data_IF_034148297071
#
_entry.id   IF_034148297071
#
_cell.length_a   1.000
_cell.length_b   1.000
_cell.length_c   1.000
_cell.angle_alpha   90.00
_cell.angle_beta   90.00
_cell.angle_gamma   90.00
#
_symmetry.space_group_name_H-M   'P 1'
#
loop_
_entity.id
_entity.type
_entity.pdbx_description
1 polymer ?
#
# COMPACT_ATOMS: atom_id res chain seq x y z
N UNK A 1 18.27 0.03 15.50
CA UNK A 1 18.26 1.41 14.78
C UNK A 1 16.78 1.87 14.83
N UNK A 2 16.44 2.71 15.42
CA UNK A 2 15.48 3.53 15.45
C UNK A 2 15.54 4.27 14.34
N UNK A 3 14.53 3.80 13.35
CA UNK A 3 14.36 5.03 12.27
C UNK A 3 13.23 6.15 12.46
N UNK A 4 13.63 7.01 12.38
CA UNK A 4 13.25 8.50 12.68
C UNK A 4 11.76 8.84 11.97
N UNK A 5 10.76 8.25 11.97
CA UNK A 5 9.53 8.48 11.43
C UNK A 5 8.90 7.48 12.10
N UNK A 6 8.09 6.98 13.43
CA UNK A 6 7.21 6.30 13.65
C UNK A 6 6.78 5.35 13.48
N UNK A 7 7.27 3.88 12.29
CA UNK A 7 7.20 3.34 12.58
C UNK A 7 8.29 1.86 12.41
N UNK A 8 8.16 1.34 13.32
CA UNK A 8 9.01 0.39 13.52
C UNK A 8 9.03 -0.94 13.40
N UNK A 9 10.05 -1.22 12.17
CA UNK A 9 9.85 -2.11 11.01
C UNK A 9 9.77 -3.67 12.09
N UNK A 10 8.96 -4.10 12.77
CA UNK A 10 9.24 -5.11 13.49
C UNK A 10 8.57 -6.35 12.95
N UNK A 11 9.29 -7.38 12.60
CA UNK A 11 8.92 -8.84 12.12
C UNK A 11 9.05 -9.72 13.05
N UNK A 12 8.03 -10.59 13.18
CA UNK A 12 7.99 -11.83 14.57
C UNK A 12 8.38 -13.01 13.35
N UNK A 13 9.35 -13.54 13.79
CA UNK A 13 9.32 -15.13 13.50
C UNK A 13 9.22 -15.95 14.02
N UNK A 14 7.85 -16.42 13.56
CA UNK A 14 6.99 -17.98 14.12
C UNK A 14 7.55 -19.14 13.36
N UNK A 15 7.91 -20.13 13.70
CA UNK A 15 8.74 -21.08 13.50
C UNK A 15 8.02 -22.17 14.75
N UNK A 16 7.55 -23.69 14.54
CA UNK A 16 7.36 -24.81 14.86
C UNK A 16 8.37 -25.34 15.30
N UNK A 17 9.03 -25.18 17.02
CA UNK A 17 10.15 -25.93 17.30
C UNK A 17 10.33 -27.80 17.31
N UNK A 18 9.13 -27.99 17.65
CA UNK A 18 8.36 -29.32 18.40
C UNK A 18 7.38 -29.62 17.49
N UNK A 19 7.48 -30.49 16.05
CA UNK A 19 6.56 -31.03 15.50
C UNK A 19 5.56 -29.72 14.64
N UNK A 20 4.79 -30.39 13.85
CA UNK A 20 3.80 -29.23 13.35
C UNK A 20 2.85 -28.93 13.95
N UNK A 21 2.52 -27.61 13.94
CA UNK A 21 2.25 -26.13 14.42
C UNK A 21 1.21 -25.72 13.66
N UNK A 22 0.22 -25.21 13.90
CA UNK A 22 -0.74 -24.14 13.37
C UNK A 22 -1.05 -22.85 13.90
N UNK A 23 -0.57 -21.59 13.14
CA UNK A 23 -0.94 -20.08 13.38
C UNK A 23 -2.26 -19.48 12.69
N UNK A 24 -2.89 -18.70 13.40
CA UNK A 24 -4.13 -18.11 12.84
C UNK A 24 -3.62 -16.85 12.94
N UNK A 25 -3.39 -16.12 11.70
CA UNK A 25 -2.97 -14.55 11.32
C UNK A 25 -4.16 -13.76 11.18
N UNK A 26 -4.60 -12.45 11.79
CA UNK A 26 -5.42 -11.65 11.26
C UNK A 26 -4.76 -10.27 10.95
N UNK A 27 -5.48 -9.51 9.99
CA UNK A 27 -5.06 -8.04 9.54
C UNK A 27 -5.61 -6.92 10.59
N UNK A 28 -5.41 -6.02 10.92
CA UNK A 28 -5.67 -5.04 11.66
C UNK A 28 -7.10 -4.39 11.32
N UNK A 29 -7.40 -4.23 9.88
CA UNK A 29 -8.47 -3.91 9.49
C UNK A 29 -9.23 -4.88 8.77
N UNK A 30 -10.60 -5.26 9.50
CA UNK A 30 -11.24 -6.22 8.37
C UNK A 30 -11.64 -5.69 6.74
N UNK A 31 -11.12 -7.36 6.37
CA UNK A 31 -10.71 -7.01 4.77
C UNK A 31 -10.29 -8.61 4.24
N UNK A 32 -9.93 -8.76 3.13
CA UNK A 32 -9.77 -9.69 2.39
C UNK A 32 -8.47 -9.82 2.36
N UNK A 33 -7.84 -11.14 2.63
CA UNK A 33 -6.35 -11.48 2.45
C UNK A 33 -6.01 -12.25 1.54
N UNK A 34 -4.99 -11.78 0.51
CA UNK A 34 -4.71 -12.55 -0.87
C UNK A 34 -3.19 -13.18 -0.44
N UNK A 35 -2.97 -14.00 -0.96
CA UNK A 35 -1.74 -14.56 -0.79
C UNK A 35 -0.92 -14.42 -2.48
N UNK A 36 0.30 -14.08 -2.13
CA UNK A 36 0.98 -13.90 -4.01
C UNK A 36 2.12 -14.71 -4.08
N UNK A 37 2.74 -15.66 -4.46
CA UNK A 37 3.41 -16.33 -4.86
C UNK A 37 4.81 -15.59 -5.66
N UNK A 38 5.84 -15.06 -4.42
CA UNK A 38 6.76 -14.45 -4.87
C UNK A 38 7.76 -15.43 -5.64
N UNK A 39 8.15 -14.60 -6.57
CA UNK A 39 9.02 -15.71 -7.11
C UNK A 39 9.39 -15.32 -8.57
N UNK A 40 8.92 -15.88 -9.96
CA UNK A 40 8.74 -15.22 -10.97
C UNK A 40 8.54 -13.72 -11.06
N UNK A 41 7.69 -13.30 -10.41
CA UNK A 41 6.47 -12.25 -9.68
C UNK A 41 7.69 -11.42 -8.59
N UNK A 42 7.77 -10.43 -8.26
CA UNK A 42 8.34 -9.73 -7.16
C UNK A 42 7.28 -8.35 -6.81
N UNK A 43 7.21 -8.19 -5.91
CA UNK A 43 5.96 -7.26 -5.41
C UNK A 43 6.66 -6.20 -4.57
N UNK A 44 5.40 -5.10 -5.07
CA UNK A 44 5.64 -3.67 -3.95
C UNK A 44 4.62 -3.62 -2.79
N UNK A 45 4.71 -3.37 -2.14
CA UNK A 45 3.61 -3.50 -1.06
C UNK A 45 2.69 -1.67 -0.58
N UNK A 46 1.94 -1.49 -0.53
CA UNK A 46 1.84 -0.10 -0.12
C UNK A 46 1.96 -0.49 1.81
N UNK A 47 1.93 0.53 2.32
CA UNK A 47 2.16 0.61 3.93
C UNK A 47 0.89 0.45 4.63
N UNK A 48 1.24 -0.60 5.63
CA UNK A 48 0.47 -1.61 6.43
C UNK A 48 -0.35 -2.83 5.37
N UNK A 49 -0.05 -3.18 4.25
CA UNK A 49 -0.39 -3.92 3.74
C UNK A 49 0.50 -5.71 4.05
N UNK A 50 1.49 -5.48 4.65
CA UNK A 50 1.58 -6.85 5.04
C UNK A 50 1.21 -7.46 6.24
N UNK A 51 0.67 -8.87 6.00
CA UNK A 51 0.25 -9.42 7.24
C UNK A 51 1.51 -10.66 7.46
N UNK A 52 1.77 -11.97 6.02
CA UNK A 52 2.85 -12.67 6.83
C UNK A 52 3.84 -12.64 5.38
N UNK A 53 5.03 -13.74 5.49
CA UNK A 53 5.52 -14.26 4.32
C UNK A 53 6.19 -15.02 4.79
N UNK A 54 6.55 -16.36 3.90
CA UNK A 54 7.79 -17.25 4.18
C UNK A 54 8.93 -17.04 4.18
N UNK A 55 9.60 -17.73 4.65
CA UNK A 55 10.93 -17.50 5.19
C UNK A 55 11.86 -17.20 3.92
N UNK A 56 11.78 -17.51 2.84
CA UNK A 56 11.93 -17.42 1.59
C UNK A 56 11.59 -15.89 1.17
N UNK A 57 10.95 -15.01 1.61
CA UNK A 57 10.83 -13.97 1.11
C UNK A 57 11.43 -12.66 1.72
N UNK A 58 12.01 -11.83 1.50
CA UNK A 58 12.57 -10.97 1.34
C UNK A 58 11.91 -9.90 1.72
N UNK A 59 12.22 -8.88 2.94
CA UNK A 59 11.47 -7.71 2.97
C UNK A 59 12.15 -6.47 2.98
N UNK A 60 12.05 -5.69 1.98
CA UNK A 60 12.99 -4.04 2.10
C UNK A 60 12.19 -2.94 2.24
N UNK A 61 12.09 -1.93 3.35
CA UNK A 61 10.96 -0.91 2.89
C UNK A 61 11.96 -0.03 2.22
N UNK A 62 11.50 0.31 1.29
CA UNK A 62 12.04 1.77 0.58
C UNK A 62 11.23 3.16 0.43
N UNK A 63 12.04 4.09 0.49
CA UNK A 63 11.38 5.40 0.52
C UNK A 63 11.33 6.20 -0.98
N UNK A 64 10.47 6.33 -1.05
CA UNK A 64 9.95 6.84 -2.41
C UNK A 64 9.94 8.22 -2.55
N UNK A 65 11.19 9.15 -3.18
CA UNK A 65 11.09 9.95 -3.47
C UNK A 65 10.18 11.03 -4.52
N UNK A 66 9.31 11.07 -3.06
CA UNK A 66 8.53 12.41 -4.12
C UNK A 66 8.91 14.04 -4.10
N UNK A 67 8.58 14.34 -4.62
CA UNK A 67 9.64 16.04 -4.71
C UNK A 67 9.23 16.46 -3.37
N UNK A 68 10.41 17.24 -2.97
CA UNK A 68 10.67 17.76 -2.00
C UNK A 68 9.53 18.56 -1.13
N UNK A 69 8.58 19.13 -2.07
CA UNK A 69 7.38 20.06 -1.15
C UNK A 69 6.02 18.72 -0.86
N UNK A 70 6.08 17.72 -1.78
CA UNK A 70 5.48 16.63 -1.32
C UNK A 70 5.54 15.80 -0.09
N UNK A 71 7.34 15.34 0.07
CA UNK A 71 7.51 15.05 0.90
C UNK A 71 7.69 15.74 2.51
N UNK A 72 7.70 16.71 1.89
CA UNK A 72 7.80 17.99 4.03
C UNK A 72 6.62 17.37 4.26
N UNK A 73 5.11 17.09 3.62
CA UNK A 73 3.88 17.52 4.20
C UNK A 73 3.36 16.20 4.39
N UNK A 74 3.70 14.97 3.78
CA UNK A 74 3.20 13.61 3.84
C UNK A 74 3.80 12.66 4.98
N UNK A 75 4.81 12.85 5.38
CA UNK A 75 6.02 12.68 5.98
C UNK A 75 6.97 11.04 5.25
N UNK A 76 6.51 11.07 3.68
CA UNK A 76 7.51 10.17 2.63
C UNK A 76 6.56 8.85 2.17
N UNK A 77 6.28 8.58 1.01
CA UNK A 77 5.65 7.21 0.57
C UNK A 77 6.58 6.17 0.40
N UNK A 78 5.81 5.59 1.72
CA UNK A 78 6.76 4.56 1.90
C UNK A 78 6.48 3.39 1.37
N UNK A 79 6.85 2.52 0.67
CA UNK A 79 6.35 1.05 0.24
C UNK A 79 7.23 0.10 0.73
N UNK A 80 6.84 -1.28 0.72
CA UNK A 80 7.77 -2.33 1.15
C UNK A 80 8.01 -2.87 -0.25
N UNK A 81 9.21 -3.05 -0.57
CA UNK A 81 9.81 -4.33 -1.42
C UNK A 81 9.44 -6.07 -1.02
N UNK A 82 8.65 -6.34 -1.59
CA UNK A 82 9.42 -8.05 -1.26
C UNK A 82 9.81 -8.94 -2.71
N UNK A 83 10.55 -9.85 -1.93
CA UNK A 83 11.61 -10.03 -3.03
C UNK A 83 11.81 -11.47 -2.45
N UNK A 84 12.37 -12.78 -3.12
CA UNK A 84 12.89 -14.04 -3.40
C UNK A 84 11.89 -14.67 -3.37
N UNK A 85 11.76 -15.94 -2.50
CA UNK A 85 10.69 -17.03 -3.24
C UNK A 85 9.91 -17.63 -1.72
N UNK A 86 8.63 -17.55 -2.08
CA UNK A 86 7.25 -18.38 -1.40
C UNK A 86 6.24 -17.44 -1.41
N UNK A 87 5.16 -17.63 -0.36
CA UNK A 87 4.24 -17.09 -0.42
C UNK A 87 4.29 -15.67 0.78
N UNK A 88 3.48 -14.99 0.06
CA UNK A 88 3.27 -13.87 0.65
C UNK A 88 1.61 -13.25 0.86
N UNK A 89 1.51 -13.15 2.22
CA UNK A 89 -0.18 -12.62 2.23
C UNK A 89 -0.14 -11.18 2.93
N UNK A 90 -0.95 -10.64 1.99
CA UNK A 90 -1.39 -9.52 2.22
C UNK A 90 -2.58 -9.05 2.34
N UNK A 91 -3.18 -7.53 2.72
CA UNK A 91 -4.14 -7.21 3.00
C UNK A 91 -4.56 -5.74 2.86
N UNK A 92 -6.07 -5.68 2.78
CA UNK A 92 -6.46 -4.41 2.00
C UNK A 92 -7.88 -4.26 3.04
N UNK A 93 -8.18 -3.14 3.01
CA UNK A 93 -9.51 -3.05 3.83
C UNK A 93 -10.64 -3.02 2.63
N UNK A 94 -11.67 -3.59 3.78
CA UNK A 94 -13.09 -4.17 2.64
C UNK A 94 -12.46 -5.54 2.17
N UNK A 95 -13.09 -5.68 0.46
CA UNK A 95 -13.13 -6.46 -0.59
C UNK A 95 -11.83 -6.11 -1.26
N UNK A 96 -10.73 -7.43 -1.56
CA UNK A 96 -10.05 -7.16 -2.57
C UNK A 96 -9.63 -7.50 -3.67
N UNK A 97 -9.29 -7.10 -4.33
CA UNK A 97 -9.42 -7.41 -6.36
C UNK A 97 -8.27 -7.38 -6.89
N UNK A 98 -7.78 -8.34 -8.02
CA UNK A 98 -6.89 -8.12 -8.86
C UNK A 98 -6.81 -7.63 -10.30
N UNK A 99 -6.44 -6.44 -10.59
CA UNK A 99 -6.39 -6.00 -11.99
C UNK A 99 -5.48 -6.32 -12.56
N UNK A 100 -5.11 -6.51 -13.95
CA UNK A 100 -4.29 -6.32 -15.07
C UNK A 100 -3.72 -5.76 -15.40
N UNK A 101 -2.73 -5.13 -15.46
CA UNK A 101 -1.90 -4.01 -16.40
C UNK A 101 -1.31 -4.42 -17.68
N UNK A 102 -2.17 -3.60 -18.96
CA UNK A 102 -1.71 -4.36 -19.82
C UNK A 102 -1.33 -3.17 -20.98
N UNK A 103 0.23 -3.20 -21.53
CA UNK A 103 0.65 -2.39 -22.58
C UNK A 103 -0.15 -1.44 -23.56
N UNK A 104 0.10 -0.03 -23.48
CA UNK A 104 -0.63 0.70 -23.92
C UNK A 104 -2.29 0.64 -23.32
N UNK A 105 -2.04 0.25 -22.12
CA UNK A 105 -3.65 0.72 -21.18
C UNK A 105 -3.14 0.67 -19.88
N UNK A 106 -3.08 2.19 -19.33
CA UNK A 106 -2.52 2.80 -18.07
C UNK A 106 -3.60 2.71 -16.98
N UNK A 107 -3.22 1.93 -16.19
CA UNK A 107 -4.45 2.56 -14.96
C UNK A 107 -4.65 3.03 -13.57
N UNK A 108 -5.12 3.92 -13.20
CA UNK A 108 -5.29 4.98 -12.73
C UNK A 108 -5.83 4.87 -11.24
N UNK A 109 -4.97 4.43 -10.08
CA UNK A 109 -5.90 4.17 -8.97
C UNK A 109 -5.70 5.11 -7.58
N UNK A 110 -6.68 5.24 -6.91
CA UNK A 110 -6.05 6.63 -5.60
C UNK A 110 -5.57 5.76 -4.39
N UNK A 111 -4.57 6.12 -4.32
CA UNK A 111 -3.12 5.71 -3.67
C UNK A 111 -3.91 4.57 -1.80
N UNK A 112 -5.10 5.47 -1.58
CA UNK A 112 -6.09 4.65 -0.72
C UNK A 112 -6.67 3.57 -0.87
N UNK A 113 -6.33 2.48 -2.04
CA UNK A 113 -7.07 1.51 -2.54
C UNK A 113 -5.81 0.58 -2.94
N UNK A 114 -4.81 1.33 -3.14
CA UNK A 114 -3.72 -0.06 -3.46
C UNK A 114 -2.88 -0.79 -2.51
N UNK A 115 -2.79 -1.83 -2.45
CA UNK A 115 -2.55 -3.08 -1.25
C UNK A 115 -1.04 -3.27 -1.91
N UNK A 116 -0.83 -3.79 -3.15
CA UNK A 116 0.29 -4.67 -3.95
C UNK A 116 0.46 -4.41 -5.39
N UNK A 117 1.70 -4.41 -6.18
CA UNK A 117 1.93 -4.89 -7.02
C UNK A 117 3.22 -5.01 -7.68
N UNK A 118 2.45 -5.92 -9.05
CA UNK A 118 4.22 -6.31 -9.86
C UNK A 118 5.48 -5.24 -9.75
N UNK A 119 6.61 -5.84 -9.01
CA UNK A 119 7.75 -4.74 -9.14
C UNK A 119 7.97 -4.33 -10.72
N UNK A 120 8.20 -4.92 -11.31
CA UNK A 120 8.02 -4.65 -12.73
C UNK A 120 7.21 -3.58 -13.52
N UNK A 121 6.16 -3.30 -12.82
CA UNK A 121 5.12 -2.07 -13.38
C UNK A 121 5.82 -0.73 -12.66
N UNK A 122 5.66 0.16 -14.10
CA UNK A 122 6.11 1.18 -13.96
C UNK A 122 5.23 1.89 -13.41
N UNK A 123 5.46 2.92 -12.01
CA UNK A 123 4.61 3.88 -11.55
C UNK A 123 4.71 4.98 -11.28
N UNK A 124 3.98 5.98 -11.47
CA UNK A 124 3.94 7.39 -11.14
C UNK A 124 3.09 7.73 -9.94
N UNK A 125 3.14 8.71 -9.27
CA UNK A 125 2.69 9.23 -7.97
C UNK A 125 2.19 10.56 -8.69
N UNK A 126 0.59 10.88 -9.05
CA UNK A 126 0.82 12.72 -9.12
C UNK A 126 -0.46 13.08 -8.02
N UNK A 127 -1.39 13.94 -8.72
CA UNK A 127 -2.23 14.44 -7.54
C UNK A 127 -3.39 15.20 -9.13
N UNK A 128 -4.59 14.55 -9.31
CA UNK A 128 -5.65 14.70 -10.15
C UNK A 128 -5.74 16.16 -9.99
N UNK A 129 -5.19 16.88 -11.04
CA UNK A 129 -5.32 18.48 -11.44
C UNK A 129 -6.88 18.55 -11.84
N UNK A 130 -7.89 19.09 -11.03
CA UNK A 130 -8.84 19.82 -11.22
C UNK A 130 -8.38 21.46 -11.93
N UNK A 131 -8.70 21.37 -13.29
CA UNK A 131 -8.44 22.65 -14.15
C UNK A 131 -8.55 23.79 -13.50
N UNK A 132 -7.60 24.69 -13.52
CA UNK A 132 -7.46 26.47 -13.05
C UNK A 132 -7.33 27.02 -12.09
N UNK A 133 -6.58 27.23 -11.42
CA UNK A 133 -6.35 27.81 -9.88
C UNK A 133 -4.74 27.79 -9.76
N UNK A 134 -3.96 28.30 -9.50
CA UNK A 134 -2.20 27.90 -9.06
C UNK A 134 -2.05 26.50 -8.70
N UNK A 135 -1.35 26.56 -8.92
CA UNK A 135 -0.64 24.71 -9.09
C UNK A 135 -0.59 24.46 -7.69
N UNK A 136 0.11 24.99 -6.82
CA UNK A 136 0.98 25.14 -5.84
C UNK A 136 -0.10 25.26 -4.33
N UNK A 137 -1.04 25.60 -4.71
CA UNK A 137 -2.03 25.93 -3.32
C UNK A 137 -3.14 24.86 -3.50
N UNK A 138 -2.99 24.24 -4.18
CA UNK A 138 -4.07 22.84 -4.42
C UNK A 138 -3.56 21.84 -4.10
N UNK A 139 -2.38 21.59 -3.83
CA UNK A 139 -1.29 20.32 -4.13
C UNK A 139 -1.16 20.40 -2.83
N UNK A 140 -1.15 21.39 -1.64
CA UNK A 140 -0.65 21.17 -0.50
C UNK A 140 -1.97 20.87 0.37
N UNK A 141 -3.64 21.54 -0.26
CA UNK A 141 -4.86 20.43 0.65
C UNK A 141 -5.06 19.33 0.17
N UNK A 142 -4.76 18.93 -0.63
CA UNK A 142 -5.25 17.82 -0.88
C UNK A 142 -4.36 16.64 -0.34
N UNK A 143 -2.95 16.71 -0.11
CA UNK A 143 -2.00 15.95 0.21
C UNK A 143 -2.47 16.30 2.27
N UNK A 144 -2.49 17.37 2.95
CA UNK A 144 -2.59 17.27 4.22
C UNK A 144 -4.32 16.93 4.53
N UNK A 145 -5.04 16.64 3.56
CA UNK A 145 -6.04 15.81 3.93
C UNK A 145 -6.34 14.19 3.81
N UNK A 146 -4.97 13.72 2.93
CA UNK A 146 -4.92 12.48 2.80
C UNK A 146 -5.80 11.91 1.91
N UNK A 147 -6.41 12.95 1.29
CA UNK A 147 -7.63 12.64 0.08
C UNK A 147 -6.50 13.30 -1.64
N UNK A 148 -6.61 12.16 -2.43
CA UNK A 148 -6.20 13.02 -4.12
C UNK A 148 -5.08 12.55 -4.34
N UNK A 149 -4.25 11.52 -3.62
CA UNK A 149 -3.02 10.86 -4.52
C UNK A 149 -3.47 9.64 -5.42
N UNK A 150 -2.85 10.13 -6.53
CA UNK A 150 -3.37 8.59 -7.52
C UNK A 150 -2.04 7.96 -7.89
N UNK A 151 -1.96 6.54 -8.27
CA UNK A 151 -0.75 5.89 -9.06
C UNK A 151 -1.33 5.47 -10.60
N UNK A 152 -0.85 6.01 -11.03
CA UNK A 152 -0.61 5.16 -12.41
C UNK A 152 0.29 4.17 -12.93
N UNK A 153 -0.42 3.40 -13.18
CA UNK A 153 0.57 2.00 -13.51
C UNK A 153 0.70 1.49 -15.14
N UNK A 154 2.02 1.73 -15.28
CA UNK A 154 1.90 1.36 -16.92
C UNK A 154 2.66 -0.07 -17.36
N UNK A 155 2.76 -0.53 -18.26
CA UNK A 155 3.80 -1.89 -18.54
C UNK A 155 2.42 -3.35 -18.56
N UNK A 156 3.00 -4.02 -18.23
CA UNK A 156 2.67 -5.56 -18.04
C UNK A 156 2.80 -6.13 -16.22
N UNK A 157 1.59 -6.26 -16.15
CA UNK A 157 1.66 -6.98 -14.62
C UNK A 157 0.57 -6.61 -13.65
N UNK A 158 0.60 -6.68 -12.72
CA UNK A 158 -0.88 -7.25 -11.25
C UNK A 158 -1.07 -6.40 -10.62
N UNK A 159 -2.06 -5.50 -9.96
CA UNK A 159 -2.41 -4.56 -9.03
C UNK A 159 -3.03 -5.30 -8.47
N UNK A 160 -3.07 -5.38 -6.78
CA UNK A 160 -3.86 -5.91 -5.33
C UNK A 160 -4.49 -4.66 -5.28
N UNK A 161 -5.44 -4.48 -5.25
CA UNK A 161 -6.16 -3.27 -4.66
C UNK A 161 -7.57 -3.69 -3.54
N UNK A 162 -7.90 -2.81 -2.78
CA UNK A 162 -9.07 -2.92 -1.85
C UNK A 162 -10.21 -1.99 -1.97
N UNK A 163 -11.49 -2.28 -1.39
CA UNK A 163 -12.60 -1.83 -1.89
C UNK A 163 -12.94 -0.19 -0.81
N UNK A 164 -12.43 -0.46 0.18
CA UNK A 164 -12.23 0.82 1.22
C UNK A 164 -11.18 1.79 1.42
N UNK A 165 -11.42 2.40 1.60
CA UNK A 165 -10.19 3.94 1.99
C UNK A 165 -10.35 3.85 3.46
N UNK A 166 -8.99 3.39 4.04
CA UNK A 166 -9.09 3.67 6.22
C UNK A 166 -9.41 5.22 6.66
N UNK A 167 -8.69 6.10 5.58
CA UNK A 167 -9.16 7.39 6.07
C UNK A 167 -10.61 8.43 6.10
N UNK A 168 -11.14 7.79 5.11
CA UNK A 168 -12.82 7.95 4.52
C UNK A 168 -13.40 7.40 5.42
N UNK A 169 -12.99 6.05 6.05
CA UNK A 169 -14.12 5.35 6.68
C UNK A 169 -13.75 5.67 8.35
N UNK A 170 -12.94 6.40 8.81
CA UNK A 170 -12.03 6.92 9.99
C UNK A 170 -12.78 8.45 10.06
N UNK A 171 -12.52 9.05 8.69
CA UNK A 171 -13.89 10.29 8.69
C UNK A 171 -15.20 10.66 9.32
N UNK A 172 -15.59 9.34 8.30
CA UNK A 172 -17.18 9.35 8.25
C UNK A 172 -17.53 8.82 9.96
N UNK A 173 -16.57 7.67 10.81
CA UNK A 173 -17.22 6.89 11.93
C UNK A 173 -16.76 8.34 12.66
N UNK A 174 -15.77 9.60 12.75
CA UNK A 174 -15.96 10.80 13.53
C UNK A 174 -17.08 11.66 12.97
N UNK A 175 -17.13 11.87 12.04
CA UNK A 175 -18.57 12.53 11.79
C UNK A 175 -19.58 12.52 12.42
N UNK A 176 -20.42 11.24 12.63
CA UNK A 176 -21.23 10.53 12.73
C UNK A 176 -21.46 10.44 14.44
N UNK A 177 -20.54 10.45 14.99
CA UNK A 177 -20.68 11.28 16.59
C UNK A 177 -20.66 12.33 17.17
N UNK A 178 -20.46 13.44 16.67
CA UNK A 178 -20.78 14.84 16.38
C UNK A 178 -22.31 15.22 16.65
N UNK A 179 -23.07 13.95 15.97
CA UNK A 179 -24.43 14.82 15.76
C UNK A 179 -25.37 14.11 16.93
N UNK A 180 -24.57 13.60 17.67
CA UNK A 180 -25.80 13.20 18.99
C UNK A 180 -25.83 13.95 20.26
#
# INVERSE_FOLDING_TARGET
RRFANGESFFQQHIEATRGEGDCLLSPVLPGTIQVLEVGATQYMLSDGAFVAAESGVDLKVRTQSLGNALFAQSGGFFVMEATGKGKLAVSGFGSGFILDVEPGKDVIIDNAHVVAWDSQLHYEISVPSQQSGGMFSRLVSSVTSGEGLVLRFSGRGKVVICSRNRNAFSSWVRGGASSS
#
